data_IF_513209753464
#
_entry.id   IF_513209753464
#
_cell.length_a   1.000
_cell.length_b   1.000
_cell.length_c   1.000
_cell.angle_alpha   90.00
_cell.angle_beta   90.00
_cell.angle_gamma   90.00
#
_symmetry.space_group_name_H-M   'P 1'
#
loop_
_entity.id
_entity.type
_entity.pdbx_description
1 polymer ?
#
# COMPACT_ATOMS: atom_id res chain seq x y z
N UNK A 1 16.21 -21.61 11.32
CA UNK A 1 17.30 -21.17 9.66
C UNK A 1 16.23 -20.05 9.22
N UNK A 2 16.69 -18.91 9.39
CA UNK A 2 16.16 -17.95 8.20
C UNK A 2 15.90 -17.91 7.28
N UNK A 3 14.74 -18.07 6.37
CA UNK A 3 14.40 -18.33 4.86
C UNK A 3 15.22 -17.27 4.04
N UNK A 4 16.29 -17.42 3.06
CA UNK A 4 17.03 -16.39 2.48
C UNK A 4 16.20 -15.56 1.56
N UNK A 5 14.98 -14.87 1.43
CA UNK A 5 14.24 -14.16 0.53
C UNK A 5 14.56 -14.11 -0.57
N UNK A 6 14.39 -14.31 -1.76
CA UNK A 6 14.45 -13.36 -3.07
C UNK A 6 13.67 -12.44 -3.00
N UNK A 7 14.31 -11.50 -4.46
CA UNK A 7 13.78 -9.86 -4.71
C UNK A 7 12.22 -10.25 -5.12
N UNK A 8 12.23 -11.56 -6.42
CA UNK A 8 10.68 -11.65 -6.59
C UNK A 8 9.81 -11.85 -5.22
N UNK A 9 10.48 -12.97 -4.82
CA UNK A 9 9.77 -13.67 -3.60
C UNK A 9 9.12 -12.34 -2.11
N UNK A 10 10.06 -11.23 -2.74
CA UNK A 10 9.92 -10.29 -1.39
C UNK A 10 8.75 -9.66 -1.86
N UNK A 11 8.71 -9.38 -3.57
CA UNK A 11 7.78 -8.72 -4.06
C UNK A 11 6.32 -8.98 -4.39
N UNK A 12 6.30 -10.55 -4.18
CA UNK A 12 5.24 -11.25 -4.66
C UNK A 12 4.28 -10.80 -3.19
N UNK A 13 5.31 -11.15 -1.65
CA UNK A 13 4.78 -10.76 -0.34
C UNK A 13 4.16 -9.31 -0.22
N UNK A 14 4.83 -8.74 -0.45
CA UNK A 14 4.49 -7.21 -0.74
C UNK A 14 3.53 -7.00 -1.24
N UNK A 15 2.73 -7.30 -2.66
CA UNK A 15 1.95 -7.42 -3.12
C UNK A 15 0.65 -7.81 -2.47
N UNK A 16 0.90 -8.47 -1.77
CA UNK A 16 -0.34 -9.89 -0.57
C UNK A 16 -0.58 -8.56 0.73
N UNK A 17 0.64 -8.34 1.43
CA UNK A 17 0.81 -7.08 2.25
C UNK A 17 -0.15 -5.95 2.05
N UNK A 18 0.29 -5.16 1.23
CA UNK A 18 -0.90 -4.00 0.52
C UNK A 18 -2.39 -4.71 0.57
N UNK A 19 -3.09 -5.67 0.83
CA UNK A 19 -4.48 -5.66 0.88
C UNK A 19 -4.63 -5.12 2.33
N UNK A 20 -4.12 -5.16 3.77
CA UNK A 20 -4.10 -4.53 4.72
C UNK A 20 -4.73 -3.06 4.40
N UNK A 21 -4.61 -2.45 3.14
CA UNK A 21 -4.83 -0.86 2.60
C UNK A 21 -6.07 -0.39 2.91
N UNK A 22 -6.93 -1.68 2.92
CA UNK A 22 -8.61 -1.78 2.98
C UNK A 22 -8.93 -2.00 4.57
N UNK A 23 -8.17 -2.03 5.38
CA UNK A 23 -8.71 -1.56 6.61
C UNK A 23 -8.29 -0.57 7.04
N UNK A 24 -7.65 0.44 6.28
CA UNK A 24 -7.10 2.10 6.78
C UNK A 24 -8.72 2.71 6.58
N UNK A 25 -8.71 3.41 8.12
CA UNK A 25 -9.72 4.19 8.03
C UNK A 25 -11.59 3.40 8.58
N UNK A 26 -11.44 1.98 8.35
CA UNK A 26 -12.28 0.94 9.17
C UNK A 26 -12.50 1.56 10.83
N UNK A 27 -13.90 2.02 11.16
CA UNK A 27 -14.29 1.48 12.50
C UNK A 27 -14.60 0.62 13.21
N UNK A 28 -15.15 -0.87 11.78
CA UNK A 28 -15.55 -2.04 12.67
C UNK A 28 -14.97 -3.31 12.23
N UNK A 29 -13.84 -2.95 11.41
CA UNK A 29 -13.31 -4.43 10.93
C UNK A 29 -13.86 -5.14 10.21
N UNK A 30 -15.01 -4.97 9.75
CA UNK A 30 -16.06 -5.39 8.70
C UNK A 30 -16.36 -4.71 7.63
N UNK A 31 -16.29 -3.61 7.84
CA UNK A 31 -17.12 -2.48 6.63
C UNK A 31 -15.91 -1.11 6.64
N UNK A 32 -15.66 -0.76 5.36
CA UNK A 32 -14.89 0.57 4.91
C UNK A 32 -15.21 1.21 3.61
N UNK A 33 -15.24 2.42 3.92
CA UNK A 33 -15.55 3.62 2.77
C UNK A 33 -14.22 3.43 1.60
N UNK A 34 -14.77 3.91 0.75
CA UNK A 34 -13.92 4.30 -0.68
C UNK A 34 -13.43 5.70 -0.72
N UNK A 35 -12.34 5.63 -0.74
CA UNK A 35 -11.75 7.04 -0.45
C UNK A 35 -12.25 7.99 -1.20
N UNK A 36 -12.57 7.36 -3.01
CA UNK A 36 -12.57 8.49 -3.51
C UNK A 36 -14.42 8.96 -3.97
N UNK A 37 -15.41 7.81 -4.29
CA UNK A 37 -16.61 7.55 -3.83
C UNK A 37 -17.22 7.74 -2.42
N UNK A 38 -16.78 7.46 -1.54
CA UNK A 38 -17.56 7.17 -0.38
C UNK A 38 -18.13 6.12 -0.16
N UNK A 39 -18.62 5.17 -0.97
CA UNK A 39 -19.10 3.95 -0.89
C UNK A 39 -18.92 3.13 0.15
N UNK A 40 -19.82 2.72 1.15
CA UNK A 40 -19.79 1.78 2.42
C UNK A 40 -19.77 -0.05 1.56
N UNK A 41 -18.64 -0.44 1.74
CA UNK A 41 -18.55 -1.93 0.80
C UNK A 41 -17.72 -2.59 2.28
N UNK A 42 -18.15 -4.07 2.71
CA UNK A 42 -17.50 -4.97 2.87
C UNK A 42 -16.23 -5.08 2.69
N UNK A 43 -15.38 -5.46 3.87
CA UNK A 43 -14.12 -5.60 4.04
C UNK A 43 -14.40 -7.62 4.50
N UNK A 44 -13.57 -8.43 3.81
CA UNK A 44 -12.46 -8.33 2.87
C UNK A 44 -13.02 -8.97 1.71
N UNK A 45 -14.35 -8.13 1.14
CA UNK A 45 -14.35 -8.92 -0.26
C UNK A 45 -13.77 -7.93 -1.16
N UNK A 46 -13.85 -8.45 -2.34
CA UNK A 46 -13.28 -8.30 -3.92
C UNK A 46 -13.63 -6.60 -3.94
N UNK A 47 -14.27 -6.26 -3.70
CA UNK A 47 -15.19 -4.51 -3.83
C UNK A 47 -14.33 -3.49 -3.35
N UNK A 48 -13.78 -3.82 -2.42
CA UNK A 48 -12.91 -2.81 -1.97
C UNK A 48 -11.66 -3.54 -1.91
N UNK A 49 -10.79 -2.96 -2.63
CA UNK A 49 -9.40 -2.88 -2.72
C UNK A 49 -8.50 -1.82 -2.58
N UNK A 50 -7.19 -2.08 -2.61
CA UNK A 50 -5.92 -1.31 -2.62
C UNK A 50 -5.32 -0.78 -3.74
N UNK A 51 -6.39 0.77 -4.03
CA UNK A 51 -5.78 2.02 -5.12
C UNK A 51 -4.29 2.18 -4.43
N UNK A 52 -4.08 2.96 -5.97
CA UNK A 52 -2.80 3.46 -6.49
C UNK A 52 -3.08 4.77 -6.41
N UNK A 53 -2.66 6.28 -6.48
CA UNK A 53 -2.95 7.49 -6.89
C UNK A 53 -1.33 7.14 -8.08
N UNK A 54 -0.31 7.23 -7.59
CA UNK A 54 0.29 6.83 -8.89
C UNK A 54 0.73 5.62 -8.99
N UNK A 55 0.23 5.55 -10.74
CA UNK A 55 0.12 3.92 -10.80
C UNK A 55 1.18 3.36 -10.41
N UNK A 56 1.27 1.34 -10.60
CA UNK A 56 1.92 0.56 -9.93
C UNK A 56 3.25 0.25 -10.97
N UNK A 57 2.98 0.97 -11.86
CA UNK A 57 3.97 1.03 -13.06
C UNK A 57 5.27 1.75 -12.33
N UNK A 58 5.31 2.80 -11.94
CA UNK A 58 6.65 3.59 -11.13
C UNK A 58 6.96 2.72 -9.52
N UNK A 59 7.79 2.07 -9.53
CA UNK A 59 8.02 0.93 -8.64
C UNK A 59 8.56 1.86 -7.29
N UNK A 60 9.02 3.11 -7.79
CA UNK A 60 9.61 3.72 -6.41
C UNK A 60 8.33 4.17 -5.46
N UNK A 61 7.08 4.66 -5.93
CA UNK A 61 6.18 4.62 -5.28
C UNK A 61 5.22 3.61 -5.06
N UNK A 62 5.61 2.48 -5.53
CA UNK A 62 4.29 1.24 -5.77
C UNK A 62 4.03 0.82 -3.95
N UNK A 63 4.76 0.43 -3.48
CA UNK A 63 4.84 0.32 -1.82
C UNK A 63 4.73 1.74 -0.76
N UNK A 64 4.78 2.76 -1.15
CA UNK A 64 4.38 4.42 -0.41
C UNK A 64 3.24 4.28 0.72
N UNK A 65 2.95 4.40 1.78
CA UNK A 65 1.70 4.26 2.44
C UNK A 65 0.47 5.56 1.62
N UNK A 66 1.54 6.48 1.50
CA UNK A 66 0.06 7.60 1.09
C UNK A 66 0.53 7.92 -0.53
N UNK A 67 0.50 6.73 -0.96
CA UNK A 67 0.17 6.22 -2.63
C UNK A 67 -0.60 5.30 -2.62
N UNK A 68 -1.47 5.02 -1.22
CA UNK A 68 -2.27 3.98 -1.38
C UNK A 68 -3.17 4.44 -0.53
N UNK A 69 -4.35 3.38 -0.82
CA UNK A 69 -6.03 4.49 -0.32
C UNK A 69 -7.32 2.76 -0.66
N UNK A 70 -8.34 3.07 0.44
CA UNK A 70 -9.38 1.80 -0.06
C UNK A 70 -9.77 2.45 -0.80
N UNK A 71 -9.97 1.55 -2.19
CA UNK A 71 -10.80 2.05 -3.73
C UNK A 71 -11.87 0.79 -3.79
N UNK A 72 -13.08 1.36 -4.23
CA UNK A 72 -14.20 0.14 -4.56
C UNK A 72 -13.22 -0.12 -6.32
N UNK A 73 -13.82 -0.99 -6.67
CA UNK A 73 -13.75 -1.57 -7.90
C UNK A 73 -14.22 -0.83 -9.26
N UNK A 74 -15.00 -0.10 -8.76
CA UNK A 74 -15.54 0.88 -9.85
C UNK A 74 -14.48 2.03 -9.72
N UNK A 75 -14.43 2.71 -8.50
CA UNK A 75 -12.87 3.91 -8.39
C UNK A 75 -11.76 2.96 -9.35
N UNK A 76 -11.88 1.89 -8.44
CA UNK A 76 -9.84 1.40 -9.15
C UNK A 76 -9.83 1.15 -10.42
N UNK A 77 -11.06 0.48 -10.73
CA UNK A 77 -10.35 -0.30 -12.42
C UNK A 77 -11.17 0.43 -13.54
N UNK A 78 -13.11 0.89 -13.02
CA UNK A 78 -13.86 1.27 -14.31
C UNK A 78 -13.47 2.83 -14.19
N UNK A 79 -12.86 4.01 -13.16
CA UNK A 79 -12.58 5.07 -13.61
C UNK A 79 -11.10 5.66 -13.40
N UNK A 80 -10.51 5.01 -13.84
CA UNK A 80 -8.87 4.34 -13.49
C UNK A 80 -8.25 5.57 -12.59
N UNK A 81 -8.78 4.63 -11.25
CA UNK A 81 -7.89 5.06 -9.44
C UNK A 81 -8.83 6.98 -9.61
N UNK A 82 -9.94 6.86 -10.28
CA UNK A 82 -10.77 8.40 -9.84
C UNK A 82 -9.77 9.54 -9.83
N UNK A 83 -8.80 9.63 -10.24
CA UNK A 83 -7.29 10.70 -10.20
C UNK A 83 -7.64 12.23 -9.19
N UNK A 84 -8.80 12.65 -9.56
CA UNK A 84 -9.12 13.90 -8.82
C UNK A 84 -9.87 14.14 -7.71
N UNK A 85 -10.35 12.95 -7.11
CA UNK A 85 -11.04 12.65 -6.00
C UNK A 85 -9.94 11.69 -4.98
N UNK A 86 -8.79 11.08 -5.51
CA UNK A 86 -8.05 10.43 -4.91
C UNK A 86 -6.77 11.53 -4.86
N UNK A 87 -6.51 12.27 -5.27
CA UNK A 87 -5.44 13.50 -5.22
C UNK A 87 -5.95 14.74 -4.00
N UNK A 88 -7.96 14.60 -3.74
CA UNK A 88 -8.90 15.08 -2.86
C UNK A 88 -8.08 14.50 -1.94
N UNK A 89 -8.59 13.18 -1.24
CA UNK A 89 -8.44 12.29 -0.64
C UNK A 89 -6.62 12.04 -0.12
N UNK A 90 -5.68 12.67 -0.70
CA UNK A 90 -4.32 13.01 0.10
C UNK A 90 -4.73 13.92 0.54
N UNK A 91 -4.86 15.07 -0.28
CA UNK A 91 -4.38 16.62 0.37
C UNK A 91 -5.29 16.90 1.78
N UNK A 92 -6.58 15.74 2.08
CA UNK A 92 -7.47 16.08 3.23
C UNK A 92 -6.74 15.03 4.47
N UNK A 93 -5.90 14.19 3.90
CA UNK A 93 -5.61 13.03 4.97
C UNK A 93 -4.18 13.60 5.38
N UNK A 94 -3.25 13.76 4.48
CA UNK A 94 -1.67 13.94 4.60
C UNK A 94 -1.19 15.26 4.48
N UNK A 95 -1.62 16.45 3.16
CA UNK A 95 -1.61 17.62 3.03
C UNK A 95 -0.91 17.31 1.40
N UNK A 96 -1.64 18.88 1.51
CA UNK A 96 -1.12 19.18 -0.02
C UNK A 96 0.44 19.12 -0.57
N UNK A 97 1.02 19.12 0.57
CA UNK A 97 3.04 19.03 0.20
C UNK A 97 3.60 16.78 -0.17
N UNK A 98 2.67 16.21 0.57
CA UNK A 98 2.83 14.79 0.07
C UNK A 98 2.63 14.53 -0.76
N UNK A 99 1.05 15.66 -1.54
CA UNK A 99 0.21 15.38 -3.28
C UNK A 99 1.91 15.83 -4.24
N UNK A 100 2.48 17.02 -3.61
CA UNK A 100 3.01 17.65 -4.59
C UNK A 100 4.42 16.70 -4.73
N UNK A 101 4.89 15.69 -3.50
CA UNK A 101 5.88 15.25 -3.67
C UNK A 101 5.87 13.93 -3.87
N UNK A 102 4.41 13.61 -3.80
CA UNK A 102 3.78 12.27 -5.16
C UNK A 102 4.04 12.21 -6.72
N UNK A 103 3.53 13.28 -7.22
CA UNK A 103 3.80 14.22 -8.29
C UNK A 103 5.03 14.23 -8.50
N UNK A 104 6.16 14.95 -8.14
CA UNK A 104 7.37 14.99 -8.65
C UNK A 104 8.08 13.90 -8.25
N UNK A 105 7.97 12.80 -7.66
CA UNK A 105 8.50 11.58 -7.36
C UNK A 105 8.15 10.43 -8.91
N UNK A 106 7.34 10.62 -9.21
CA UNK A 106 6.40 10.27 -10.11
C UNK A 106 7.35 10.88 -11.60
N UNK A 107 7.56 12.12 -11.80
CA UNK A 107 8.05 13.01 -12.65
C UNK A 107 9.23 12.66 -12.85
N UNK A 108 9.96 12.30 -11.91
CA UNK A 108 11.48 11.97 -12.00
C UNK A 108 11.65 10.65 -12.07
N UNK A 109 10.90 9.73 -11.60
CA UNK A 109 10.45 8.18 -12.02
C UNK A 109 10.64 8.06 -13.69
N UNK A 110 9.76 8.76 -14.33
CA UNK A 110 9.00 8.79 -15.89
C UNK A 110 10.54 9.21 -16.66
N UNK A 111 11.67 10.33 -15.93
CA UNK A 111 12.61 10.75 -16.64
C UNK A 111 14.13 10.08 -16.64
N UNK A 112 13.68 8.85 -15.58
CA UNK A 112 14.69 7.85 -15.59
C UNK A 112 15.59 8.15 -14.48
N UNK A 113 15.25 9.58 -13.45
CA UNK A 113 16.20 9.89 -12.85
C UNK A 113 16.38 9.00 -11.14
N UNK A 114 15.18 8.54 -10.53
CA UNK A 114 15.07 7.65 -9.57
C UNK A 114 15.15 6.31 -10.12
N UNK A 115 16.52 5.59 -9.64
CA UNK A 115 17.03 3.99 -9.86
C UNK A 115 15.75 3.03 -9.51
N UNK A 116 15.65 2.08 -9.79
CA UNK A 116 14.79 0.59 -9.23
C UNK A 116 14.81 0.42 -7.75
N UNK A 117 14.00 0.02 -6.85
CA UNK A 117 14.05 -0.47 -5.47
C UNK A 117 14.86 -1.34 -5.39
N UNK A 118 16.21 -1.08 -4.34
CA UNK A 118 17.18 -1.86 -4.02
C UNK A 118 16.86 -2.92 -2.74
N UNK A 119 17.39 -4.47 -2.88
CA UNK A 119 16.51 -5.31 -1.93
C UNK A 119 16.54 -5.02 -0.52
N UNK A 120 17.59 -4.05 -0.19
CA UNK A 120 17.70 -3.36 0.98
C UNK A 120 15.56 -2.32 1.36
N UNK A 121 15.75 -1.90 0.14
CA UNK A 121 14.70 -0.70 0.54
C UNK A 121 13.09 -1.58 0.01
N UNK A 122 13.13 -2.81 -0.82
CA UNK A 122 11.97 -3.70 0.01
C UNK A 122 12.03 -3.94 0.87
N UNK A 123 13.17 -4.50 1.54
CA UNK A 123 12.91 -5.19 3.15
C UNK A 123 12.42 -4.45 4.06
N UNK A 124 12.81 -3.08 3.83
CA UNK A 124 12.10 -2.07 4.57
C UNK A 124 10.96 -2.17 4.69
N UNK A 125 9.75 -1.84 3.32
CA UNK A 125 9.07 -1.98 2.76
C UNK A 125 8.14 -3.14 3.14
N UNK A 126 8.51 -4.15 2.92
CA UNK A 126 8.22 -5.66 3.47
C UNK A 126 7.90 -5.63 5.13
N UNK A 127 9.03 -5.45 6.18
CA UNK A 127 8.82 -5.18 7.18
C UNK A 127 7.83 -4.27 7.77
N UNK A 128 7.79 -2.82 7.32
CA UNK A 128 6.37 -2.05 7.42
C UNK A 128 5.01 -2.55 7.33
N UNK A 129 5.16 -3.01 6.15
CA UNK A 129 3.77 -3.72 5.46
C UNK A 129 3.44 -4.79 6.85
N UNK A 130 4.22 -5.84 6.85
CA UNK A 130 3.89 -6.85 8.05
C UNK A 130 3.89 -6.19 8.65
N UNK A 131 4.36 -5.15 9.43
CA UNK A 131 3.82 -4.63 11.00
C UNK A 131 2.34 -4.57 10.90
N UNK A 132 2.29 -3.24 9.66
CA UNK A 132 0.77 -3.14 9.53
C UNK A 132 -0.01 -4.22 9.49
N UNK A 133 -0.10 -5.31 8.87
CA UNK A 133 -0.89 -6.39 9.06
C UNK A 133 -1.06 -6.87 10.38
N UNK A 134 -0.02 -7.09 11.21
CA UNK A 134 -0.09 -8.12 12.30
C UNK A 134 -1.03 -6.68 13.43
N UNK A 135 -1.09 -5.32 13.17
CA UNK A 135 -1.45 -4.65 14.07
C UNK A 135 -3.05 -4.69 14.04
N UNK A 136 -3.74 -4.59 12.49
CA UNK A 136 -5.11 -5.51 12.02
C UNK A 136 -5.30 -6.44 12.30
N UNK A 137 -4.20 -7.77 12.32
CA UNK A 137 -5.15 -9.01 12.30
C UNK A 137 -5.43 -8.63 14.43
N UNK A 138 -3.96 -8.12 14.87
CA UNK A 138 -4.66 -8.22 17.01
C UNK A 138 -5.38 -7.30 16.77
N UNK A 139 -6.00 -5.86 16.13
CA UNK A 139 -6.98 -5.05 16.68
C UNK A 139 -8.37 -5.48 16.15
N UNK A 140 -8.51 -6.30 14.97
CA UNK A 140 -9.77 -6.91 14.52
C UNK A 140 -9.91 -8.50 14.59
N UNK A 141 -9.01 -9.11 15.68
CA UNK A 141 -9.29 -10.83 15.61
C UNK A 141 -9.57 -11.38 14.22
N UNK A 142 -8.98 -11.09 13.12
CA UNK A 142 -8.58 -11.49 12.23
C UNK A 142 -7.29 -11.83 11.51
N UNK A 143 -7.51 -12.74 10.50
CA UNK A 143 -6.23 -13.59 9.90
C UNK A 143 -5.76 -13.33 8.74
N UNK A 144 -5.12 -12.03 8.11
CA UNK A 144 -4.60 -11.65 7.25
C UNK A 144 -3.64 -12.16 6.38
N UNK A 145 -2.76 -12.90 7.23
CA UNK A 145 -1.72 -13.44 5.87
C UNK A 145 -0.78 -14.77 7.43
N UNK A 146 0.16 -15.50 6.43
CA UNK A 146 0.75 -16.38 7.21
C UNK A 146 1.55 -16.19 8.85
N UNK A 147 0.96 -17.35 9.43
CA UNK A 147 1.83 -16.35 10.39
C UNK A 147 3.03 -16.82 11.04
N UNK A 148 3.80 -17.78 9.84
CA UNK A 148 5.19 -17.90 9.10
C UNK A 148 6.02 -17.06 9.12
N UNK A 149 5.24 -16.11 8.11
CA UNK A 149 5.73 -14.43 7.77
C UNK A 149 6.32 -13.97 8.79
N UNK A 150 7.46 -13.77 8.81
CA UNK A 150 8.54 -12.94 10.19
C UNK A 150 8.91 -11.64 9.38
N UNK A 151 9.54 -10.95 10.12
CA UNK A 151 10.08 -9.82 9.96
C UNK A 151 11.91 -10.06 8.85
N UNK A 152 12.02 -9.65 7.63
CA UNK A 152 13.66 -10.09 6.98
C UNK A 152 14.33 -8.93 8.12
N UNK A 153 15.82 -9.41 8.83
CA UNK A 153 16.71 -8.69 9.19
C UNK A 153 16.99 -7.50 8.21
N UNK A 154 17.43 -6.60 8.69
CA UNK A 154 18.35 -5.56 8.00
C UNK A 154 19.56 -5.27 8.16
N UNK A 155 20.67 -5.87 7.47
CA UNK A 155 21.58 -5.76 7.71
C UNK A 155 22.15 -4.64 8.09
N UNK A 156 22.47 -4.16 9.28
CA UNK A 156 22.75 -3.01 10.10
C UNK A 156 24.57 -2.91 9.68
N UNK A 157 24.73 -2.23 8.61
CA UNK A 157 26.28 -1.79 8.40
C UNK A 157 26.88 -1.22 9.88
N UNK A 158 27.63 -1.94 10.73
CA UNK A 158 28.21 -1.36 11.52
C UNK A 158 29.12 -0.31 10.86
#
# INVERSE_FOLDING_TARGET
MTEKLTVPTIRKRLDTLLKVVRYHGSHDGITNRCATCAEKLPIPIKELQCGHFIKRGNQALKYVSINLMPQCRRCNHFLDGAQDKAAWYIVHKYGVEELDWLVETDIKWLKGLIPPLKKSQLITYYNYWLGENRRIEEKWKTKLIPSTWKPIPTDRKK
#
